data_IF_128122057635
#
_entry.id   IF_128122057635
#
_cell.length_a   1.000
_cell.length_b   1.000
_cell.length_c   1.000
_cell.angle_alpha   90.00
_cell.angle_beta   90.00
_cell.angle_gamma   90.00
#
_symmetry.space_group_name_H-M   'P 1'
#
loop_
_entity.id
_entity.type
_entity.pdbx_description
1 polymer ?
#
# COMPACT_ATOMS: atom_id res chain seq x y z
N UNK A 1 -8.76 -51.60 15.38
CA UNK A 1 -8.75 -49.94 15.68
C UNK A 1 -9.56 -49.37 14.43
N UNK A 2 -10.47 -48.58 14.81
CA UNK A 2 -11.10 -47.51 13.84
C UNK A 2 -10.76 -45.96 14.06
N UNK A 3 -10.15 -45.52 12.14
CA UNK A 3 -9.63 -44.36 12.42
C UNK A 3 -10.83 -43.59 12.64
N UNK A 4 -11.15 -42.51 12.89
CA UNK A 4 -12.07 -42.25 13.01
C UNK A 4 -11.75 -40.17 12.15
N UNK A 5 -12.11 -40.10 11.34
CA UNK A 5 -12.11 -38.98 10.42
C UNK A 5 -13.08 -37.96 10.65
N UNK A 6 -14.25 -38.34 11.14
CA UNK A 6 -15.01 -37.00 11.36
C UNK A 6 -14.13 -35.94 12.41
N UNK A 7 -13.64 -36.26 13.55
CA UNK A 7 -12.86 -35.23 14.12
C UNK A 7 -11.80 -34.20 14.16
N UNK A 8 -10.97 -34.97 12.48
CA UNK A 8 -10.12 -34.31 12.05
C UNK A 8 -11.17 -33.24 10.74
N UNK A 9 -12.48 -33.70 10.46
CA UNK A 9 -13.34 -32.91 9.42
C UNK A 9 -13.66 -31.99 9.99
N UNK A 10 -14.16 -32.01 11.46
CA UNK A 10 -14.49 -30.85 12.51
C UNK A 10 -13.78 -30.08 12.48
N UNK A 11 -12.97 -30.56 13.09
CA UNK A 11 -11.73 -29.65 13.63
C UNK A 11 -11.22 -28.62 12.22
N UNK A 12 -11.20 -29.00 10.81
CA UNK A 12 -11.06 -27.79 10.09
C UNK A 12 -11.96 -27.27 9.29
N UNK A 13 -13.43 -27.74 9.70
CA UNK A 13 -14.55 -26.56 9.39
C UNK A 13 -14.85 -26.00 10.46
N UNK A 14 -14.80 -25.88 11.59
CA UNK A 14 -14.38 -25.06 13.00
C UNK A 14 -13.51 -23.62 12.21
N UNK A 15 -12.36 -24.43 12.03
CA UNK A 15 -10.78 -23.23 11.22
C UNK A 15 -11.69 -22.22 10.51
N UNK A 16 -12.00 -22.99 9.74
CA UNK A 16 -12.81 -21.97 8.60
C UNK A 16 -13.86 -21.05 9.07
N UNK A 17 -15.00 -21.43 10.08
CA UNK A 17 -15.67 -20.77 10.77
C UNK A 17 -15.49 -19.71 11.09
N UNK A 18 -14.12 -20.23 12.51
CA UNK A 18 -13.79 -19.26 12.68
C UNK A 18 -12.66 -18.23 11.79
N UNK A 19 -12.22 -18.16 11.18
CA UNK A 19 -11.84 -17.61 9.80
C UNK A 19 -13.12 -16.11 9.67
N UNK A 20 -13.82 -16.67 9.41
CA UNK A 20 -15.28 -16.23 8.86
C UNK A 20 -16.02 -15.51 9.65
N UNK A 21 -15.57 -15.16 11.28
CA UNK A 21 -16.11 -14.23 12.05
C UNK A 21 -15.80 -12.79 11.43
N UNK A 22 -17.41 -12.43 11.73
CA UNK A 22 -17.62 -11.29 11.44
C UNK A 22 -18.31 -11.01 9.75
N UNK A 23 -18.12 -12.10 9.21
CA UNK A 23 -18.71 -12.06 7.60
C UNK A 23 -20.13 -11.99 7.72
N UNK A 24 -20.90 -11.20 6.57
CA UNK A 24 -22.18 -10.78 6.17
C UNK A 24 -23.03 -12.34 6.38
N UNK A 25 -24.06 -12.50 7.18
CA UNK A 25 -25.12 -13.34 6.95
C UNK A 25 -24.41 -14.77 7.37
N UNK A 26 -25.20 -15.51 6.08
CA UNK A 26 -24.51 -17.27 5.92
C UNK A 26 -23.21 -17.05 5.85
N UNK A 27 -22.69 -16.14 5.58
CA UNK A 27 -20.80 -16.32 5.37
C UNK A 27 -20.39 -16.38 6.16
N UNK A 28 -21.08 -15.89 7.44
CA UNK A 28 -20.41 -16.73 8.80
C UNK A 28 -20.86 -17.99 9.49
N UNK A 29 -22.24 -18.31 9.04
CA UNK A 29 -22.40 -19.53 9.70
C UNK A 29 -22.51 -20.78 8.75
N UNK A 30 -23.14 -20.77 7.41
CA UNK A 30 -22.97 -21.70 6.84
C UNK A 30 -21.68 -22.53 6.75
N UNK A 31 -21.18 -23.56 6.50
CA UNK A 31 -19.65 -23.70 6.15
C UNK A 31 -19.26 -23.92 4.52
N UNK A 32 -20.66 -24.19 4.11
CA UNK A 32 -20.22 -24.14 2.04
C UNK A 32 -20.10 -22.73 1.87
N UNK A 33 -20.89 -22.05 2.50
CA UNK A 33 -20.69 -20.21 1.85
C UNK A 33 -19.81 -19.97 2.23
N UNK A 34 -19.11 -19.91 3.95
CA UNK A 34 -18.32 -19.45 4.94
C UNK A 34 -16.68 -20.09 4.03
N UNK A 35 -16.59 -21.28 3.39
CA UNK A 35 -15.42 -21.86 2.76
C UNK A 35 -15.46 -20.68 1.40
N UNK A 36 -16.35 -20.74 0.46
CA UNK A 36 -16.16 -20.36 -0.65
C UNK A 36 -15.57 -18.31 -0.37
N UNK A 37 -16.41 -17.84 1.08
CA UNK A 37 -16.01 -16.58 1.40
C UNK A 37 -14.54 -16.23 1.38
N UNK A 38 -14.57 -17.58 2.42
CA UNK A 38 -12.89 -17.35 2.73
C UNK A 38 -11.48 -17.22 2.26
N UNK A 39 -11.87 -18.56 1.31
CA UNK A 39 -11.03 -18.26 -0.19
C UNK A 39 -10.99 -17.10 -0.78
N UNK A 40 -12.34 -16.65 -1.45
CA UNK A 40 -12.29 -15.06 -1.89
C UNK A 40 -11.59 -14.16 -1.15
N UNK A 41 -11.81 -14.05 0.52
CA UNK A 41 -11.23 -12.97 0.83
C UNK A 41 -9.76 -13.51 1.20
N UNK A 42 -9.14 -14.23 1.15
CA UNK A 42 -7.30 -14.81 1.40
C UNK A 42 -6.98 -14.23 -0.14
N UNK A 43 -7.59 -14.83 -1.13
CA UNK A 43 -7.43 -14.58 -2.42
C UNK A 43 -7.89 -12.48 -2.77
N UNK A 44 -8.36 -12.00 -1.97
CA UNK A 44 -8.18 -10.82 -2.13
C UNK A 44 -7.17 -9.85 -1.21
N UNK A 45 -7.00 -10.42 -0.48
CA UNK A 45 -5.98 -9.93 0.35
C UNK A 45 -4.63 -10.03 0.11
N UNK A 46 -4.37 -11.27 -0.90
CA UNK A 46 -2.83 -11.19 -1.40
C UNK A 46 -2.91 -10.35 -2.68
N UNK A 47 -4.25 -10.41 -2.78
CA UNK A 47 -3.66 -9.03 -4.33
C UNK A 47 -3.86 -7.44 -4.02
N UNK A 48 -4.46 -7.82 -2.73
CA UNK A 48 -4.92 -6.32 -1.90
C UNK A 48 -3.51 -5.77 -1.44
N UNK A 49 -2.61 -6.86 -0.81
CA UNK A 49 -1.04 -6.86 -0.42
C UNK A 49 -0.08 -6.05 -1.58
N UNK A 50 -0.44 -6.78 -2.67
CA UNK A 50 0.86 -5.99 -3.69
C UNK A 50 0.02 -4.36 -4.45
N UNK A 51 -1.76 -4.31 -4.55
CA UNK A 51 -2.44 -2.96 -4.40
C UNK A 51 -1.61 -2.27 -3.63
N UNK A 52 -1.82 -2.24 -2.42
CA UNK A 52 -1.18 -1.47 -1.68
C UNK A 52 -0.02 -0.66 -1.83
N UNK A 53 0.83 -1.71 -2.34
CA UNK A 53 2.04 -1.06 -2.70
C UNK A 53 2.10 0.11 -3.94
N UNK A 54 1.12 -0.28 -4.32
CA UNK A 54 1.65 0.47 -5.79
C UNK A 54 0.64 1.74 -5.67
N UNK A 55 -0.29 1.85 -4.69
CA UNK A 55 -1.38 2.87 -4.30
C UNK A 55 -1.21 3.57 -3.06
N UNK A 56 -0.10 2.97 -2.63
CA UNK A 56 0.94 4.30 -1.58
C UNK A 56 2.10 4.95 -2.42
N UNK A 57 2.60 4.21 -4.00
CA UNK A 57 3.47 4.95 -4.45
C UNK A 57 2.64 6.26 -5.07
N UNK A 58 1.49 5.49 -5.46
CA UNK A 58 0.57 6.78 -6.48
C UNK A 58 0.13 7.95 -5.34
N UNK A 59 -0.21 7.59 -4.24
CA UNK A 59 -0.24 8.70 -3.34
C UNK A 59 0.90 9.71 -2.54
N UNK A 60 2.21 8.85 -2.89
CA UNK A 60 3.41 9.69 -2.67
C UNK A 60 3.75 10.41 -3.67
N UNK A 61 3.45 9.94 -5.07
CA UNK A 61 3.70 11.15 -6.22
C UNK A 61 2.92 12.07 -6.35
N UNK A 62 1.64 11.40 -5.87
CA UNK A 62 0.27 12.85 -5.77
C UNK A 62 1.02 14.14 -4.77
N UNK A 63 1.37 13.89 -3.64
CA UNK A 63 1.85 14.54 -2.55
C UNK A 63 2.81 15.47 -3.15
N UNK A 64 4.21 14.42 -3.32
CA UNK A 64 5.33 15.37 -4.19
C UNK A 64 4.76 16.39 -5.35
N UNK A 65 3.80 15.85 -5.91
CA UNK A 65 3.62 16.78 -7.42
C UNK A 65 3.25 17.72 -6.66
N UNK A 66 1.98 17.66 -6.19
CA UNK A 66 1.65 19.24 -5.13
C UNK A 66 2.62 20.48 -4.86
N UNK A 67 3.03 19.30 -3.76
CA UNK A 67 4.36 20.45 -3.75
C UNK A 67 5.10 20.61 -4.20
N UNK A 68 5.85 20.33 -5.28
CA UNK A 68 6.47 21.16 -6.57
C UNK A 68 5.82 21.67 -7.25
N UNK A 69 4.68 21.48 -7.51
CA UNK A 69 3.91 22.68 -8.38
C UNK A 69 3.84 24.12 -7.18
N UNK A 70 3.34 23.70 -6.09
CA UNK A 70 3.82 25.02 -4.85
C UNK A 70 5.14 25.58 -4.86
N UNK A 71 6.27 25.12 -5.59
CA UNK A 71 7.37 25.60 -6.00
C UNK A 71 7.82 25.97 -7.21
N UNK A 72 7.02 25.90 -8.05
CA UNK A 72 7.16 26.10 -9.50
C UNK A 72 7.67 25.35 -10.21
N UNK A 73 7.58 24.37 -9.68
CA UNK A 73 7.72 22.63 -10.59
C UNK A 73 7.31 21.82 -10.94
N UNK A 74 7.23 20.74 -11.70
CA UNK A 74 6.62 19.63 -12.19
C UNK A 74 7.47 18.15 -10.85
N UNK A 75 6.84 17.56 -11.21
CA UNK A 75 6.94 16.49 -10.78
C UNK A 75 8.43 15.89 -11.12
N UNK A 76 8.25 15.76 -12.43
CA UNK A 76 9.25 14.87 -13.37
C UNK A 76 10.49 15.86 -13.05
N UNK A 77 10.25 17.30 -13.28
CA UNK A 77 11.15 18.06 -13.72
C UNK A 77 12.31 18.47 -11.80
N UNK A 78 11.41 17.74 -10.98
CA UNK A 78 11.49 17.83 -9.43
C UNK A 78 12.56 16.25 -9.47
N UNK A 79 11.96 15.61 -10.00
CA UNK A 79 12.11 14.00 -9.83
C UNK A 79 13.58 13.81 -10.44
N UNK A 80 13.85 14.92 -11.97
CA UNK A 80 15.26 15.18 -12.68
C UNK A 80 16.19 15.28 -11.88
N UNK A 81 16.09 16.81 -11.34
CA UNK A 81 16.50 17.76 -10.50
C UNK A 81 17.65 17.07 -9.68
N UNK A 82 16.67 16.51 -8.71
CA UNK A 82 17.17 15.67 -7.43
C UNK A 82 18.11 14.59 -7.94
N UNK A 83 17.79 13.85 -9.04
CA UNK A 83 18.68 12.63 -9.68
C UNK A 83 19.82 13.38 -10.16
N UNK A 84 19.75 14.93 -10.96
CA UNK A 84 21.39 15.35 -11.22
C UNK A 84 21.94 16.06 -9.98
N UNK A 85 21.20 16.27 -8.97
CA UNK A 85 22.30 17.10 -7.51
C UNK A 85 22.09 15.77 -6.81
N UNK A 86 22.68 14.61 -7.18
CA UNK A 86 22.81 13.53 -6.57
C UNK A 86 21.72 12.99 -5.70
N UNK A 87 21.04 13.70 -5.68
CA UNK A 87 20.27 13.49 -3.85
C UNK A 87 19.41 12.54 -4.02
N UNK A 88 19.67 11.41 -3.14
CA UNK A 88 19.00 9.90 -3.46
C UNK A 88 18.11 9.50 -2.72
N UNK A 89 16.45 10.46 -2.98
CA UNK A 89 15.56 10.16 -1.79
C UNK A 89 14.62 9.16 -2.36
N UNK A 90 14.13 7.93 -1.37
CA UNK A 90 12.85 7.71 -1.92
C UNK A 90 11.61 8.44 -1.80
N UNK A 91 10.46 8.36 -2.69
CA UNK A 91 9.55 8.80 -3.04
C UNK A 91 8.56 8.70 -1.27
N UNK A 92 8.63 7.91 -0.71
CA UNK A 92 8.03 7.76 0.75
C UNK A 92 8.56 9.06 1.50
N UNK A 93 9.89 9.27 1.13
CA UNK A 93 10.75 10.33 2.47
C UNK A 93 10.40 11.81 1.73
N UNK A 94 10.02 11.83 0.69
CA UNK A 94 9.76 12.84 -0.42
C UNK A 94 8.35 13.60 -0.04
N UNK A 95 7.39 12.31 0.04
CA UNK A 95 5.99 12.19 0.07
C UNK A 95 6.03 13.41 1.42
N UNK A 96 6.88 12.26 2.49
CA UNK A 96 6.48 12.89 4.14
C UNK A 96 7.25 14.18 4.19
N UNK A 97 8.16 14.61 3.65
CA UNK A 97 8.52 16.08 4.02
C UNK A 97 7.73 16.81 3.48
N UNK A 98 7.50 16.70 2.15
CA UNK A 98 6.53 17.40 1.29
C UNK A 98 5.04 17.57 1.95
N UNK A 99 4.71 16.91 3.13
CA UNK A 99 3.64 17.04 4.14
C UNK A 99 3.71 17.31 5.40
N UNK A 100 5.33 17.31 5.84
CA UNK A 100 5.67 17.47 7.34
C UNK A 100 6.58 18.77 7.45
N UNK A 101 7.53 18.61 6.62
CA UNK A 101 8.29 19.74 6.81
C UNK A 101 8.86 20.83 5.56
N UNK A 102 7.67 21.75 5.06
CA UNK A 102 7.67 22.54 3.86
C UNK A 102 9.03 23.22 3.45
N UNK A 103 9.32 23.71 4.44
CA UNK A 103 10.66 24.33 4.03
C UNK A 103 11.79 23.60 3.78
N UNK A 104 11.76 22.09 4.54
CA UNK A 104 13.05 21.45 3.86
C UNK A 104 12.53 20.72 2.01
N UNK A 105 11.30 20.66 2.07
CA UNK A 105 10.83 20.42 0.70
C UNK A 105 11.59 21.59 -0.16
N UNK A 106 10.97 22.78 0.21
CA UNK A 106 11.46 23.99 -0.48
C UNK A 106 12.90 24.04 -0.86
N UNK A 107 13.47 23.69 -0.27
CA UNK A 107 15.56 23.55 0.06
C UNK A 107 15.70 22.56 -1.14
N UNK A 108 14.84 21.83 -0.93
CA UNK A 108 15.03 20.16 -1.91
C UNK A 108 14.89 21.06 -3.38
N UNK A 109 13.77 21.65 -3.56
CA UNK A 109 13.65 22.19 -4.65
C UNK A 109 13.97 23.12 -5.45
N UNK A 110 14.95 24.00 -4.69
CA UNK A 110 16.08 24.85 -5.03
C UNK A 110 17.33 24.17 -5.24
N UNK A 111 17.73 23.12 -4.73
CA UNK A 111 18.51 22.53 -5.35
C UNK A 111 18.34 21.33 -6.45
N UNK A 112 17.41 21.19 -6.60
CA UNK A 112 17.12 20.77 -7.91
C UNK A 112 16.94 21.55 -8.69
N UNK A 113 16.58 22.74 -9.16
CA UNK A 113 16.54 23.97 -9.43
C UNK A 113 18.10 24.53 -9.97
N UNK A 114 18.76 24.54 -9.10
CA UNK A 114 20.32 24.93 -9.51
C UNK A 114 21.27 23.85 -10.41
N UNK A 115 20.99 22.74 -9.90
CA UNK A 115 21.53 21.59 -10.44
C UNK A 115 21.11 21.43 -12.15
N UNK A 116 19.60 21.49 -11.97
CA UNK A 116 19.04 22.10 -13.62
C UNK A 116 19.26 22.86 -14.65
N UNK A 117 19.83 24.00 -14.04
CA UNK A 117 20.37 25.28 -14.21
C UNK A 117 21.80 25.25 -14.89
N UNK A 118 22.60 24.05 -13.75
CA UNK A 118 24.26 23.91 -13.84
C UNK A 118 24.35 23.30 -14.98
#
# INVERSE_FOLDING_TARGET
MRINRGVNAVKKRRKILKQAKGYWGGKSKLYRVARQAVMKSQNYAYVGRKAKKRDFRKLWIARINAAARMNDMSYSTLIHGLKVAGIDLNRKVLADIAVNDAPAFTALCEKAKAALNA
#
